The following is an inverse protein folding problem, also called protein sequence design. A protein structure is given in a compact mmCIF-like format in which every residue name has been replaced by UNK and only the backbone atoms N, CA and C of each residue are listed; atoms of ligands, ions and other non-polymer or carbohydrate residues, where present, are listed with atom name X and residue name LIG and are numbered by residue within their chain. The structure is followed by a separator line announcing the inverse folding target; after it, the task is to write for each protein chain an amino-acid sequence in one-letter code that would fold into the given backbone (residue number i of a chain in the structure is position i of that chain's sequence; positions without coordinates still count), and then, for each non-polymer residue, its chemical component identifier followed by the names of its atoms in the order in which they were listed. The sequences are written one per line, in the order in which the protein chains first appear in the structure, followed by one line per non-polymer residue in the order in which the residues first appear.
data_IF_617417623259
#
_entry.id   IF_617417623259
#
_cell.length_a   1.000
_cell.length_b   1.000
_cell.length_c   1.000
_cell.angle_alpha   90.00
_cell.angle_beta   90.00
_cell.angle_gamma   90.00
#
_symmetry.space_group_name_H-M   'P 1'
#
loop_
_entity.id
_entity.type
_entity.pdbx_description
1 polymer ?
#
# COMPACT_ATOMS: atom_id res chain seq x y z
N UNK A 1 -47.44 -2.17 2.01
CA UNK A 1 -46.92 -3.12 3.22
C UNK A 1 -45.13 -3.27 2.58
N UNK A 2 -44.82 -2.04 1.97
CA UNK A 2 -43.49 -2.20 1.71
C UNK A 2 -42.51 -1.29 2.01
N UNK A 3 -42.47 -0.25 3.69
CA UNK A 3 -42.20 0.72 4.03
C UNK A 3 -41.66 0.25 5.51
N UNK A 4 -41.57 -1.34 5.42
CA UNK A 4 -40.92 -1.80 6.85
C UNK A 4 -39.62 -2.23 6.29
N UNK A 5 -39.09 -2.50 5.14
CA UNK A 5 -37.97 -2.91 4.50
C UNK A 5 -36.75 -2.13 4.83
N UNK A 6 -37.21 -0.76 4.14
CA UNK A 6 -36.77 0.44 4.03
C UNK A 6 -35.82 1.12 5.65
N UNK A 7 -37.36 0.80 6.18
CA UNK A 7 -36.63 1.57 8.06
C UNK A 7 -35.86 0.79 8.43
N UNK A 8 -36.13 -0.68 8.84
CA UNK A 8 -35.04 -1.71 9.34
C UNK A 8 -33.76 -1.07 9.03
N UNK A 9 -33.51 -1.40 7.57
CA UNK A 9 -32.14 -1.29 6.87
C UNK A 9 -31.45 0.16 7.17
N UNK A 10 -32.60 1.07 7.43
CA UNK A 10 -31.56 2.44 7.58
C UNK A 10 -31.27 2.40 9.10
N UNK A 11 -31.91 1.95 10.06
CA UNK A 11 -31.67 1.62 11.36
C UNK A 11 -30.43 0.52 11.92
N UNK A 12 -30.59 -0.37 10.63
CA UNK A 12 -29.28 -1.21 11.03
C UNK A 12 -27.52 -0.45 10.75
N UNK A 13 -28.22 -0.15 9.44
CA UNK A 13 -27.29 1.09 8.93
C UNK A 13 -26.22 2.00 9.97
N UNK A 14 -27.56 2.63 10.48
CA UNK A 14 -27.41 3.26 11.19
C UNK A 14 -26.36 3.67 13.13
N UNK A 15 -26.96 2.16 13.46
CA UNK A 15 -26.25 1.54 14.56
C UNK A 15 -24.94 1.04 14.18
N UNK A 16 -24.43 0.21 13.03
CA UNK A 16 -23.64 0.16 12.87
C UNK A 16 -22.69 1.69 12.53
N UNK A 17 -22.95 1.93 12.29
CA UNK A 17 -22.23 3.42 11.96
C UNK A 17 -21.77 4.14 13.16
N UNK A 18 -22.95 4.28 14.01
CA UNK A 18 -22.38 4.76 15.40
C UNK A 18 -21.63 3.86 16.57
N UNK A 19 -21.58 2.72 16.07
CA UNK A 19 -20.63 1.72 16.96
C UNK A 19 -19.14 1.40 16.42
N UNK A 20 -19.15 1.57 14.79
CA UNK A 20 -18.17 2.21 14.43
C UNK A 20 -16.90 2.99 14.76
N UNK A 21 -18.02 4.13 15.25
CA UNK A 21 -17.34 5.72 15.52
C UNK A 21 -16.46 5.61 16.31
N UNK A 22 -17.58 4.84 17.49
CA UNK A 22 -17.32 4.94 19.00
C UNK A 22 -15.99 3.52 19.10
N UNK A 23 -15.72 2.40 18.23
CA UNK A 23 -14.78 1.81 18.47
C UNK A 23 -13.79 2.53 17.90
N UNK A 24 -13.82 3.08 17.00
CA UNK A 24 -12.99 4.04 16.11
C UNK A 24 -11.63 5.12 17.05
N UNK A 25 -12.98 5.47 17.92
CA UNK A 25 -12.16 7.07 18.78
C UNK A 25 -11.80 6.38 19.44
N UNK A 26 -11.48 4.95 20.87
CA UNK A 26 -10.91 4.35 20.77
C UNK A 26 -9.82 4.20 20.53
N UNK A 27 -9.72 3.31 19.51
CA UNK A 27 -8.95 2.76 19.21
C UNK A 27 -7.78 4.32 18.53
N UNK A 28 -8.08 5.02 17.64
CA UNK A 28 -7.44 5.76 17.35
C UNK A 28 -6.79 6.88 18.51
N UNK A 29 -7.45 7.37 19.49
CA UNK A 29 -7.08 8.17 20.63
C UNK A 29 -6.00 7.12 21.56
N UNK A 30 -6.19 5.83 21.40
CA UNK A 30 -4.90 4.96 21.92
C UNK A 30 -3.49 4.74 21.56
N UNK A 31 -3.47 4.35 20.14
CA UNK A 31 -2.79 4.14 19.46
C UNK A 31 -1.41 5.11 19.13
N UNK A 32 -2.42 6.28 19.24
CA UNK A 32 -1.99 7.71 18.88
C UNK A 32 -1.04 8.53 20.00
N UNK A 33 -2.03 8.51 20.93
CA UNK A 33 -1.23 9.15 22.09
C UNK A 33 -0.94 8.35 23.11
N UNK A 34 -0.43 6.60 22.91
CA UNK A 34 0.39 5.87 23.01
C UNK A 34 1.77 6.11 22.18
N UNK A 35 1.59 6.48 20.74
CA UNK A 35 2.71 6.90 20.45
C UNK A 35 3.72 8.43 20.88
N UNK A 36 2.30 9.06 21.26
CA UNK A 36 3.15 10.36 21.29
C UNK A 36 3.75 10.29 22.75
N UNK A 37 2.96 9.57 23.46
CA UNK A 37 3.76 8.80 25.18
C UNK A 37 4.93 8.67 25.08
N UNK A 38 5.12 7.39 23.80
CA UNK A 38 6.50 6.38 23.70
C UNK A 38 7.74 7.53 23.19
N UNK A 39 6.89 8.07 22.35
CA UNK A 39 8.00 9.39 21.82
C UNK A 39 8.90 10.04 22.85
N UNK A 40 8.21 10.89 23.84
CA UNK A 40 8.39 11.91 24.74
C UNK A 40 9.13 11.19 25.34
N UNK A 41 9.21 9.79 26.11
CA UNK A 41 9.48 9.17 26.97
C UNK A 41 11.19 8.44 26.53
N UNK A 42 10.97 8.15 24.99
CA UNK A 42 12.06 7.70 24.49
C UNK A 42 12.95 8.98 24.46
N UNK A 43 12.73 10.15 24.04
CA UNK A 43 13.79 10.89 24.12
C UNK A 43 14.38 11.43 24.95
N UNK A 44 13.67 11.08 26.06
CA UNK A 44 14.11 11.43 27.98
C UNK A 44 15.01 10.22 28.19
N UNK A 45 14.76 9.09 27.84
CA UNK A 45 15.45 8.00 27.72
C UNK A 45 16.86 8.23 27.45
N UNK A 46 17.08 8.49 26.00
CA UNK A 46 18.12 8.32 25.35
C UNK A 46 18.81 9.89 25.28
N UNK A 47 18.61 10.59 26.34
CA UNK A 47 19.11 12.11 26.22
C UNK A 47 19.09 13.11 25.34
N UNK A 48 18.22 12.98 24.72
CA UNK A 48 18.45 13.75 23.28
C UNK A 48 18.12 15.24 23.96
N UNK A 49 18.85 16.08 24.40
CA UNK A 49 18.91 17.31 24.40
C UNK A 49 18.80 18.52 23.59
N UNK A 50 18.42 18.97 23.17
CA UNK A 50 18.18 20.48 22.04
C UNK A 50 17.58 20.17 20.80
N UNK A 51 17.20 19.06 20.33
CA UNK A 51 16.52 18.70 19.48
C UNK A 51 15.19 19.18 19.16
N UNK A 52 14.98 20.51 18.39
CA UNK A 52 13.91 21.21 18.45
C UNK A 52 12.77 19.99 17.97
N UNK A 53 12.06 19.35 18.33
CA UNK A 53 10.42 18.50 18.24
C UNK A 53 8.94 18.66 18.07
N UNK A 54 9.18 20.14 17.83
CA UNK A 54 7.87 20.87 17.51
C UNK A 54 7.06 20.49 16.00
N UNK A 55 8.16 20.16 14.74
CA UNK A 55 7.30 19.51 13.79
C UNK A 55 6.75 18.33 14.02
N UNK A 56 7.86 17.45 14.51
CA UNK A 56 7.43 16.10 14.27
C UNK A 56 6.37 15.50 15.31
N UNK A 57 6.31 16.79 16.41
CA UNK A 57 4.88 16.70 17.00
C UNK A 57 3.47 17.19 16.25
N UNK A 58 3.80 18.20 15.58
CA UNK A 58 2.81 18.70 14.80
C UNK A 58 2.73 17.81 13.89
N UNK A 59 3.50 17.31 13.02
CA UNK A 59 2.88 15.64 11.88
C UNK A 59 2.26 14.83 12.75
N UNK A 60 2.59 14.48 13.58
CA UNK A 60 2.10 13.86 14.32
C UNK A 60 0.57 14.02 15.01
N UNK A 61 0.47 14.99 15.08
CA UNK A 61 -1.04 15.70 15.27
C UNK A 61 -1.53 15.94 14.04
N UNK A 62 -1.25 16.00 13.33
CA UNK A 62 -1.86 16.20 11.32
C UNK A 62 -2.42 14.92 11.31
N UNK A 63 -1.27 13.62 11.13
CA UNK A 63 -1.69 12.85 10.93
C UNK A 63 -2.50 12.17 11.80
N UNK A 64 -3.11 12.61 12.92
CA UNK A 64 -4.53 12.25 13.99
C UNK A 64 -4.94 12.61 13.29
N UNK A 65 -5.55 14.22 13.00
CA UNK A 65 -6.61 14.78 12.59
C UNK A 65 -6.64 14.32 11.07
N UNK A 66 -6.28 13.97 10.20
CA UNK A 66 -6.38 12.79 9.20
C UNK A 66 -6.93 11.82 9.34
N UNK A 67 -5.95 11.23 9.78
CA UNK A 67 -6.67 9.51 10.30
C UNK A 67 -8.06 9.69 10.80
N UNK A 68 -8.10 10.75 11.55
CA UNK A 68 -10.09 11.29 12.48
C UNK A 68 -10.84 11.48 11.25
N UNK A 69 -10.36 12.33 10.44
CA UNK A 69 -11.16 12.49 9.12
C UNK A 69 -11.56 11.80 7.79
N UNK A 70 -10.31 11.22 7.56
CA UNK A 70 -10.40 10.21 5.79
C UNK A 70 -11.19 9.38 6.00
N UNK A 71 -11.27 8.16 6.35
CA UNK A 71 -12.19 7.06 6.35
C UNK A 71 -13.63 7.26 6.21
N UNK A 72 -14.03 8.04 6.49
CA UNK A 72 -15.76 8.48 6.38
C UNK A 72 -16.02 8.49 4.38
N UNK A 73 -15.29 9.24 4.29
CA UNK A 73 -15.24 9.95 2.74
C UNK A 73 -14.95 7.94 2.03
N UNK A 74 -14.11 7.82 2.55
CA UNK A 74 -13.37 6.63 1.60
C UNK A 74 -14.28 5.29 2.33
N UNK A 75 -14.48 5.16 3.16
CA UNK A 75 -15.88 3.72 3.47
C UNK A 75 -17.10 4.09 2.53
N UNK A 76 -17.86 5.30 2.99
CA UNK A 76 -18.46 5.68 1.98
C UNK A 76 -18.55 5.70 1.07
N UNK A 77 -17.27 5.98 0.30
CA UNK A 77 -17.30 6.03 -1.39
C UNK A 77 -16.72 4.71 -1.51
N UNK A 78 -16.85 3.86 -1.06
CA UNK A 78 -16.32 1.87 -0.94
C UNK A 78 -17.82 1.24 -1.51
N UNK A 79 -18.57 1.65 0.02
CA UNK A 79 -20.27 1.06 -0.39
C UNK A 79 -20.39 1.59 -1.81
N UNK A 80 -20.54 3.48 -1.39
CA UNK A 80 -21.43 4.04 -2.86
C UNK A 80 -20.71 2.79 -4.19
N UNK A 81 -19.07 3.10 -3.82
CA UNK A 81 -18.40 2.52 -5.85
C UNK A 81 -19.09 1.04 -5.60
N UNK A 82 -19.37 0.06 -4.53
CA UNK A 82 -19.77 -0.73 -4.75
C UNK A 82 -21.25 -1.30 -5.23
N UNK A 83 -21.79 -0.62 -4.85
CA UNK A 83 -22.93 -0.51 -4.63
C UNK A 83 -23.12 0.12 -6.25
N UNK A 84 -22.66 0.82 -6.60
CA UNK A 84 -22.62 1.38 -8.02
C UNK A 84 -22.59 0.55 -8.95
N UNK A 85 -20.98 -0.46 -8.86
CA UNK A 85 -20.73 -1.09 -9.65
C UNK A 85 -21.60 -2.93 -9.43
N UNK A 86 -22.18 -2.81 -8.45
CA UNK A 86 -23.47 -3.83 -8.41
C UNK A 86 -24.69 -4.04 -9.51
N UNK A 87 -24.81 -2.18 -9.57
CA UNK A 87 -25.81 -1.99 -10.69
C UNK A 87 -25.64 -1.51 -11.94
N UNK A 88 -24.34 -1.32 -12.82
CA UNK A 88 -23.95 -0.63 -13.31
C UNK A 88 -23.69 -2.71 -13.99
N UNK A 89 -23.40 -3.64 -13.24
CA UNK A 89 -22.98 -5.08 -13.53
C UNK A 89 -24.52 -5.78 -14.17
N UNK A 90 -25.70 -5.71 -13.30
CA UNK A 90 -27.28 -5.76 -13.25
C UNK A 90 -27.18 -4.91 -14.81
N UNK A 91 -27.25 -3.96 -14.89
CA UNK A 91 -27.53 -3.60 -16.15
C UNK A 91 -26.66 -3.92 -17.96
N UNK A 92 -25.74 -3.99 -17.45
CA UNK A 92 -24.72 -4.40 -18.01
C UNK A 92 -25.22 -5.98 -19.00
N UNK A 93 -25.73 -6.87 -17.33
CA UNK A 93 -25.71 -8.23 -17.79
C UNK A 93 -27.62 -7.99 -18.70
N UNK A 94 -28.16 -6.98 -18.17
CA UNK A 94 -29.29 -6.77 -19.14
C UNK A 94 -29.23 -6.61 -20.67
N UNK A 95 -28.04 -6.06 -20.86
CA UNK A 95 -28.02 -5.62 -22.00
C UNK A 95 -27.58 -6.79 -22.84
N UNK A 96 -26.80 -7.57 -21.96
CA UNK A 96 -25.59 -8.90 -22.70
C UNK A 96 -26.64 -9.60 -23.39
N UNK A 97 -27.88 -10.03 -22.42
CA UNK A 97 -28.84 -11.02 -22.13
C UNK A 97 -29.20 -10.74 -23.49
N UNK A 98 -29.90 -9.06 -23.87
CA UNK A 98 -30.83 -8.79 -24.45
C UNK A 98 -30.15 -9.02 -26.28
N UNK A 99 -29.18 -8.67 -26.05
CA UNK A 99 -28.30 -8.67 -27.62
C UNK A 99 -27.66 -9.97 -27.71
N UNK A 100 -27.43 -11.10 -27.05
CA UNK A 100 -27.33 -12.68 -27.33
C UNK A 100 -28.60 -12.96 -27.72
N UNK A 101 -30.02 -12.69 -27.37
CA UNK A 101 -30.64 -13.57 -27.93
C UNK A 101 -31.17 -13.00 -29.46
N UNK A 102 -30.47 -11.24 -29.45
CA UNK A 102 -30.81 -10.86 -30.90
C UNK A 102 -29.93 -11.90 -31.65
N UNK A 103 -28.57 -12.24 -31.45
CA UNK A 103 -27.61 -12.57 -32.76
C UNK A 103 -28.13 -14.34 -32.68
N UNK A 104 -29.23 -15.24 -31.34
CA UNK A 104 -29.68 -16.47 -31.67
C UNK A 104 -28.42 -17.02 -30.59
N UNK A 105 -27.11 -16.46 -29.69
CA UNK A 105 -26.49 -16.95 -29.03
C UNK A 105 -27.23 -17.57 -27.51
N UNK A 106 -27.69 -18.54 -28.21
CA UNK A 106 -28.75 -19.09 -26.66
C UNK A 106 -27.54 -19.72 -25.33
N UNK A 107 -26.17 -19.90 -25.25
CA UNK A 107 -25.60 -20.20 -24.20
C UNK A 107 -25.27 -18.73 -23.82
N UNK A 108 -25.07 -17.94 -24.34
CA UNK A 108 -24.62 -16.81 -23.52
C UNK A 108 -26.04 -16.29 -22.69
N UNK A 109 -26.80 -16.04 -23.71
CA UNK A 109 -28.47 -15.96 -22.91
C UNK A 109 -28.69 -16.72 -21.83
N UNK A 110 -28.79 -17.72 -21.78
CA UNK A 110 -28.91 -18.46 -20.44
C UNK A 110 -27.73 -18.25 -19.03
N UNK A 111 -26.62 -17.99 -19.40
CA UNK A 111 -25.44 -17.78 -18.32
C UNK A 111 -25.74 -16.69 -18.19
N UNK A 112 -26.85 -15.41 -19.23
CA UNK A 112 -26.59 -13.99 -18.05
C UNK A 112 -28.12 -14.09 -17.17
N UNK A 113 -29.12 -14.95 -17.98
CA UNK A 113 -30.27 -15.18 -17.12
C UNK A 113 -29.94 -15.61 -15.85
N UNK A 114 -28.86 -16.66 -15.64
CA UNK A 114 -28.75 -17.22 -14.44
C UNK A 114 -27.96 -16.53 -13.38
N UNK A 115 -26.87 -15.60 -14.04
CA UNK A 115 -26.11 -14.32 -13.44
C UNK A 115 -27.60 -13.22 -13.18
N UNK A 116 -28.65 -12.77 -13.41
CA UNK A 116 -29.30 -11.77 -13.19
C UNK A 116 -30.23 -12.56 -12.39
N UNK A 117 -30.37 -13.40 -12.36
CA UNK A 117 -31.48 -14.52 -11.33
C UNK A 117 -30.93 -14.73 -10.00
N UNK A 118 -29.49 -14.56 -9.72
CA UNK A 118 -28.85 -15.03 -8.90
C UNK A 118 -28.69 -13.52 -7.79
N UNK A 119 -29.04 -12.33 -8.67
CA UNK A 119 -28.83 -11.11 -8.44
C UNK A 119 -30.41 -10.74 -7.87
N UNK A 120 -31.11 -11.72 -7.59
CA UNK A 120 -32.48 -11.58 -7.24
C UNK A 120 -33.04 -12.77 -6.22
N UNK A 121 -32.52 -12.95 -4.82
CA UNK A 121 -32.95 -13.47 -3.96
C UNK A 121 -34.16 -14.30 -3.83
N UNK A 122 -35.44 -13.28 -4.27
CA UNK A 122 -36.57 -13.63 -3.93
C UNK A 122 -37.30 -14.90 -5.02
N UNK A 123 -36.17 -15.56 -5.71
CA UNK A 123 -36.76 -16.54 -6.53
C UNK A 123 -35.95 -17.80 -6.35
N UNK A 124 -36.52 -18.85 -6.20
CA UNK A 124 -36.22 -20.29 -6.67
C UNK A 124 -35.18 -21.01 -5.57
N UNK A 125 -35.55 -22.06 -5.22
CA UNK A 125 -34.39 -23.59 -5.32
C UNK A 125 -34.25 -24.32 -6.05
N UNK A 126 -33.66 -23.74 -7.14
CA UNK A 126 -32.67 -24.50 -7.69
C UNK A 126 -31.60 -24.79 -7.56
N UNK A 127 -31.39 -26.43 -7.29
CA UNK A 127 -29.56 -26.80 -7.06
C UNK A 127 -28.77 -26.04 -8.11
N UNK A 128 -27.72 -25.49 -7.81
CA UNK A 128 -27.03 -24.84 -8.81
C UNK A 128 -26.02 -26.23 -9.27
N UNK A 129 -25.69 -26.78 -10.60
CA UNK A 129 -25.17 -27.70 -10.73
C UNK A 129 -24.32 -27.57 -11.90
N UNK A 130 -22.83 -27.98 -11.55
CA UNK A 130 -21.94 -27.75 -12.28
C UNK A 130 -20.67 -26.90 -12.32
N UNK A 131 -20.27 -26.61 -13.30
CA UNK A 131 -19.14 -25.55 -14.05
C UNK A 131 -19.88 -23.92 -13.67
N UNK A 132 -21.06 -23.50 -13.93
CA UNK A 132 -21.96 -22.43 -13.24
C UNK A 132 -21.33 -22.08 -11.61
N UNK A 133 -21.55 -22.99 -10.87
CA UNK A 133 -21.18 -22.59 -9.66
C UNK A 133 -19.99 -22.20 -9.71
N UNK A 134 -19.20 -22.53 -10.09
CA UNK A 134 -17.49 -21.91 -10.12
C UNK A 134 -17.19 -20.69 -10.48
N UNK A 135 -17.98 -20.42 -11.82
CA UNK A 135 -17.67 -18.83 -12.91
C UNK A 135 -18.79 -18.03 -11.67
N UNK A 136 -19.53 -17.82 -11.09
CA UNK A 136 -20.62 -17.44 -10.42
C UNK A 136 -19.32 -17.22 -8.98
N UNK A 137 -19.00 -17.87 -8.41
CA UNK A 137 -17.88 -17.71 -7.55
C UNK A 137 -16.59 -16.81 -7.65
N UNK A 138 -16.29 -17.19 -8.64
CA UNK A 138 -14.92 -15.89 -9.54
C UNK A 138 -15.37 -15.03 -10.07
N UNK A 139 -16.37 -14.51 -10.96
CA UNK A 139 -17.05 -13.67 -10.97
C UNK A 139 -17.46 -12.30 -9.90
N UNK A 140 -17.87 -13.06 -8.95
CA UNK A 140 -18.88 -12.40 -8.13
C UNK A 140 -17.38 -11.55 -6.49
N UNK A 141 -16.61 -12.98 -6.61
CA UNK A 141 -15.29 -12.47 -6.17
C UNK A 141 -14.46 -11.55 -6.80
N UNK A 142 -14.25 -11.50 -7.65
CA UNK A 142 -13.29 -10.12 -8.49
C UNK A 142 -14.09 -9.18 -8.34
N UNK A 143 -15.41 -8.91 -8.88
CA UNK A 143 -16.41 -7.34 -9.08
C UNK A 143 -16.15 -7.07 -7.21
N UNK A 144 -16.24 -7.55 -6.59
CA UNK A 144 -16.12 -7.40 -5.13
C UNK A 144 -14.55 -7.10 -4.44
N UNK A 145 -13.50 -7.98 -4.82
CA UNK A 145 -12.12 -7.70 -4.60
C UNK A 145 -11.50 -6.72 -5.21
N UNK A 146 -12.39 -6.53 -6.76
CA UNK A 146 -11.80 -5.08 -7.31
C UNK A 146 -11.65 -4.08 -6.79
N UNK A 147 -12.87 -3.07 -5.93
CA UNK A 147 -13.26 -2.50 -5.43
C UNK A 147 -12.15 -2.59 -4.08
N UNK A 148 -12.34 -3.05 -3.31
CA UNK A 148 -11.75 -3.26 -2.05
C UNK A 148 -10.46 -2.99 -2.50
N UNK A 149 -9.34 -4.02 -3.19
CA UNK A 149 -8.13 -3.94 -3.68
C UNK A 149 -8.21 -2.49 -4.18
N UNK A 150 -8.47 -2.02 -4.71
CA UNK A 150 -8.53 -0.42 -5.58
C UNK A 150 -8.52 0.80 -4.73
N UNK A 151 -9.19 0.38 -3.46
CA UNK A 151 -9.48 1.04 -2.13
C UNK A 151 -8.11 0.77 -1.14
N UNK A 152 -7.98 -0.32 -1.14
CA UNK A 152 -6.66 -0.66 -0.59
C UNK A 152 -5.58 -0.33 -1.09
N UNK A 153 -5.76 -0.19 -2.31
CA UNK A 153 -4.25 0.40 -2.98
C UNK A 153 -4.40 1.93 -3.69
N UNK A 154 -5.17 2.51 -4.11
CA UNK A 154 -4.94 3.34 -4.64
C UNK A 154 -5.75 5.06 -4.03
N UNK A 155 -6.35 5.00 -2.47
CA UNK A 155 -6.60 6.22 -2.06
C UNK A 155 -6.62 6.79 -0.64
N UNK A 156 -6.20 7.75 -0.78
CA UNK A 156 -6.22 9.27 -0.18
C UNK A 156 -5.76 9.54 1.36
N UNK A 157 -6.32 8.37 2.21
CA UNK A 157 -5.97 8.10 3.23
C UNK A 157 -4.22 8.28 3.65
N UNK A 158 -4.05 8.05 3.04
CA UNK A 158 -2.37 7.66 2.64
C UNK A 158 -2.08 9.18 2.58
N UNK A 159 -2.56 9.91 2.17
CA UNK A 159 -2.24 11.21 1.46
C UNK A 159 -0.77 11.69 2.88
N UNK A 160 -1.52 12.11 3.95
CA UNK A 160 -0.92 12.35 5.19
C UNK A 160 0.08 11.45 5.73
N UNK A 161 -0.49 9.86 5.86
CA UNK A 161 0.48 9.04 6.43
C UNK A 161 1.55 8.69 5.60
N UNK A 162 1.67 9.02 4.10
CA UNK A 162 2.27 8.33 3.52
C UNK A 162 3.26 9.41 2.88
N UNK A 163 3.39 11.09 3.31
CA UNK A 163 3.46 12.13 3.12
C UNK A 163 5.05 12.06 4.79
N UNK A 164 4.12 11.50 5.23
CA UNK A 164 4.63 11.42 6.81
C UNK A 164 5.62 10.40 7.10
N UNK A 165 5.51 9.34 6.04
CA UNK A 165 6.01 7.71 6.10
C UNK A 165 7.34 7.96 6.83
N UNK A 166 8.03 8.81 6.10
CA UNK A 166 9.67 8.81 7.03
C UNK A 166 10.00 9.35 8.35
N UNK A 167 8.92 10.50 8.71
CA UNK A 167 9.01 10.83 10.07
C UNK A 167 8.25 9.71 11.10
N UNK A 168 7.66 8.66 10.41
CA UNK A 168 6.99 7.78 10.87
C UNK A 168 7.67 6.97 11.48
N UNK A 169 8.56 6.66 10.43
CA UNK A 169 9.21 5.06 10.42
C UNK A 169 10.60 5.66 11.78
N UNK A 170 10.93 7.16 10.93
CA UNK A 170 12.15 7.39 11.98
C UNK A 170 11.50 7.49 14.07
N UNK A 171 10.52 7.61 14.05
CA UNK A 171 9.80 8.06 15.27
C UNK A 171 9.66 6.14 15.76
N UNK A 172 9.16 5.49 14.95
CA UNK A 172 9.12 3.75 15.35
C UNK A 172 10.03 3.26 15.66
N UNK A 173 11.23 3.55 14.61
CA UNK A 173 12.83 3.31 15.12
C UNK A 173 13.23 3.73 16.44
N UNK A 174 12.80 5.08 16.54
CA UNK A 174 13.54 6.03 18.13
C UNK A 174 12.70 5.14 18.84
N UNK A 175 11.92 4.68 19.27
CA UNK A 175 11.30 3.86 20.20
C UNK A 175 11.81 2.53 20.75
N UNK A 176 12.04 2.01 19.67
CA UNK A 176 13.03 0.29 19.85
C UNK A 176 14.10 0.90 19.73
N UNK A 177 14.61 1.77 19.70
CA UNK A 177 16.06 1.98 20.18
C UNK A 177 16.18 2.50 21.27
N UNK A 178 15.35 3.18 22.29
CA UNK A 178 15.20 3.65 23.38
C UNK A 178 14.38 2.22 24.38
N UNK A 179 14.09 1.33 23.72
CA UNK A 179 13.38 0.14 24.12
C UNK A 179 15.03 -0.69 24.47
N UNK A 180 15.48 -1.01 23.32
CA UNK A 180 16.91 -1.29 23.41
C UNK A 180 18.13 -1.30 24.65
N UNK A 181 18.12 0.39 24.72
CA UNK A 181 18.88 1.02 25.23
C UNK A 181 18.78 0.88 26.81
N UNK A 182 17.24 0.26 26.95
CA UNK A 182 17.13 0.81 28.82
C UNK A 182 17.03 -1.30 29.13
N UNK A 183 17.15 -2.07 27.98
CA UNK A 183 17.74 -3.60 28.34
C UNK A 183 19.03 -4.14 29.44
N UNK A 184 19.12 -4.78 30.09
CA UNK A 184 20.38 -5.38 30.16
C UNK A 184 20.90 -6.36 28.94
N UNK A 185 22.06 -6.64 29.09
CA UNK A 185 22.66 -7.07 27.84
C UNK A 185 21.72 -8.61 27.78
N UNK A 186 21.84 -9.33 28.54
CA UNK A 186 21.45 -10.85 28.51
C UNK A 186 19.88 -10.27 27.59
N UNK A 187 18.73 -9.50 27.73
CA UNK A 187 17.28 -9.16 27.45
C UNK A 187 17.46 -8.44 26.11
N UNK A 188 18.53 -7.65 25.93
CA UNK A 188 18.88 -6.81 24.90
C UNK A 188 19.04 -7.11 23.42
N UNK A 189 19.21 -8.68 23.10
CA UNK A 189 19.53 -8.97 21.99
C UNK A 189 17.80 -8.97 21.27
N UNK A 190 16.77 -9.61 21.55
CA UNK A 190 15.44 -9.63 20.92
C UNK A 190 15.06 -8.19 20.62
N UNK A 191 15.55 -7.34 21.82
CA UNK A 191 15.03 -5.94 21.42
C UNK A 191 15.43 -5.26 20.28
N UNK A 192 17.34 -5.79 20.29
CA UNK A 192 18.34 -5.15 19.10
C UNK A 192 17.38 -5.64 17.46
N UNK A 193 16.88 -7.44 17.66
CA UNK A 193 16.05 -7.26 16.39
C UNK A 193 15.48 -6.77 15.92
N UNK A 194 14.30 -6.36 16.73
CA UNK A 194 13.09 -5.61 16.96
C UNK A 194 13.31 -3.87 16.42
N UNK A 195 14.59 -3.31 16.54
CA UNK A 195 15.32 -2.53 16.17
C UNK A 195 15.43 -2.23 14.71
N UNK A 196 16.36 -3.09 14.58
CA UNK A 196 16.88 -3.44 13.35
C UNK A 196 15.56 -3.59 12.34
N UNK A 197 14.97 -4.49 12.45
CA UNK A 197 13.44 -4.50 11.98
C UNK A 197 12.83 -3.11 11.30
N UNK A 198 12.72 -2.32 12.79
CA UNK A 198 12.06 -0.94 12.27
C UNK A 198 13.51 -0.14 11.75
N UNK A 199 14.96 -0.25 11.96
CA UNK A 199 15.53 0.86 11.34
C UNK A 199 15.60 0.30 9.88
N UNK A 200 15.94 -0.84 9.32
CA UNK A 200 15.46 -0.84 8.32
C UNK A 200 14.17 -0.53 7.12
N UNK A 201 13.10 -0.61 8.03
CA UNK A 201 11.83 0.21 7.58
C UNK A 201 12.22 1.65 7.59
N UNK A 202 12.35 2.36 8.59
CA UNK A 202 13.12 3.60 8.17
C UNK A 202 13.89 4.08 7.45
N UNK A 203 14.99 3.23 6.87
CA UNK A 203 16.02 3.04 6.08
C UNK A 203 15.15 3.80 4.72
N UNK A 204 14.44 1.91 4.40
CA UNK A 204 13.53 2.24 3.51
C UNK A 204 12.68 3.63 2.87
N UNK A 205 12.08 3.80 4.23
CA UNK A 205 11.37 5.31 3.77
C UNK A 205 11.56 6.47 3.60
N UNK A 206 13.19 6.43 3.99
CA UNK A 206 13.98 7.43 3.88
C UNK A 206 14.66 7.71 2.91
N UNK A 207 14.93 6.60 1.87
CA UNK A 207 15.29 6.96 0.32
C UNK A 207 13.76 6.62 -0.52
N UNK A 208 13.09 6.51 0.42
CA UNK A 208 12.05 7.05 -0.66
C UNK A 208 10.87 8.29 -0.56
N UNK A 209 11.28 9.08 0.47
CA UNK A 209 10.72 10.60 1.26
C UNK A 209 10.73 11.32 -0.09
N UNK A 210 11.52 11.34 -0.48
CA UNK A 210 11.16 12.55 -2.11
C UNK A 210 9.95 12.26 -2.74
N UNK A 211 9.60 10.46 -2.93
CA UNK A 211 8.72 10.48 -3.71
C UNK A 211 7.30 10.92 -3.37
N UNK A 212 6.92 10.64 -1.89
CA UNK A 212 6.22 10.87 -0.92
C UNK A 212 5.47 12.23 0.15
N UNK A 213 7.05 12.99 0.39
CA UNK A 213 6.37 14.73 0.55
C UNK A 213 6.02 15.51 -0.27
N UNK A 214 6.28 15.24 -1.51
CA UNK A 214 5.27 15.68 -2.34
C UNK A 214 5.71 17.54 -2.33
N UNK A 215 7.30 17.60 -1.79
CA UNK A 215 7.80 19.01 -1.83
C UNK A 215 8.67 19.21 -3.38
N UNK A 216 9.10 18.01 -3.79
CA UNK A 216 9.99 18.52 -4.66
C UNK A 216 9.36 17.52 -6.10
N UNK A 217 9.47 18.65 -6.87
CA UNK A 217 8.36 17.98 -8.36
C UNK A 217 9.33 17.20 -8.96
N UNK A 218 8.69 16.17 -9.59
CA UNK A 218 9.34 14.70 -10.49
C UNK A 218 10.45 14.90 -11.38
N UNK A 219 10.29 16.54 -11.79
CA UNK A 219 11.38 16.42 -13.23
C UNK A 219 12.32 17.37 -12.60
N UNK A 220 12.46 18.06 -11.26
CA UNK A 220 13.32 18.67 -10.67
C UNK A 220 14.82 18.16 -10.67
N UNK A 221 15.54 19.32 -11.13
CA UNK A 221 17.05 19.02 -10.50
C UNK A 221 17.37 18.32 -9.02
N UNK A 222 16.55 19.30 -8.55
CA UNK A 222 16.93 18.76 -6.76
C UNK A 222 16.51 17.46 -6.71
N UNK A 223 16.03 16.58 -7.53
CA UNK A 223 15.48 15.30 -6.86
C UNK A 223 17.04 14.11 -7.13
N UNK A 224 17.50 14.72 -7.69
CA UNK A 224 19.10 13.95 -7.61
C UNK A 224 19.71 14.25 -6.68
N UNK A 225 19.87 15.42 -6.13
CA UNK A 225 20.50 15.85 -4.99
C UNK A 225 19.93 15.71 -3.72
N UNK A 226 18.39 15.44 -3.48
CA UNK A 226 17.98 14.87 -2.63
C UNK A 226 17.71 13.22 -2.55
N UNK A 227 18.00 12.41 -3.49
CA UNK A 227 18.36 11.20 -3.48
C UNK A 227 19.41 10.90 -3.03
N UNK A 228 20.59 11.27 -3.78
CA UNK A 228 22.10 11.02 -3.17
C UNK A 228 22.28 11.35 -2.01
N UNK A 229 21.85 12.23 -1.07
CA UNK A 229 21.61 13.14 0.47
C UNK A 229 21.20 11.38 1.29
N UNK A 230 19.63 11.29 0.33
CA UNK A 230 18.93 10.25 1.09
C UNK A 230 20.06 8.92 1.31
N UNK A 231 20.77 8.74 0.40
CA UNK A 231 21.45 7.48 0.23
C UNK A 231 22.57 7.60 1.39
N UNK A 232 23.19 8.87 1.20
CA UNK A 232 24.38 9.16 2.77
C UNK A 232 23.37 8.90 4.15
N UNK A 233 22.66 9.41 4.16
CA UNK A 233 21.95 9.57 5.22
C UNK A 233 21.59 7.72 5.97
N UNK A 234 21.27 7.39 5.11
CA UNK A 234 21.12 5.67 5.56
C UNK A 234 22.53 4.46 5.68
N UNK A 235 23.60 5.26 4.96
CA UNK A 235 24.97 5.30 4.65
C UNK A 235 25.88 6.00 6.36
N UNK A 236 25.20 6.92 6.89
CA UNK A 236 25.29 7.17 8.07
C UNK A 236 24.92 6.38 8.85
N UNK A 237 23.79 5.92 9.35
CA UNK A 237 22.04 5.02 9.85
C UNK A 237 23.04 3.69 10.20
N UNK A 238 23.66 3.17 9.13
CA UNK A 238 24.20 1.99 9.21
C UNK A 238 25.48 1.96 9.51
N UNK A 239 26.31 2.83 9.35
CA UNK A 239 27.81 3.29 9.77
C UNK A 239 27.77 3.01 11.33
N UNK A 240 26.62 3.82 11.80
CA UNK A 240 26.45 3.76 13.50
C UNK A 240 25.80 2.73 13.87
N UNK A 241 25.01 1.79 12.59
CA UNK A 241 24.60 0.30 13.78
C UNK A 241 25.94 -0.54 13.90
N UNK A 242 26.31 -0.60 12.80
CA UNK A 242 27.77 -1.80 13.20
C UNK A 242 28.65 -1.29 14.35
N UNK A 243 28.28 0.04 15.19
CA UNK A 243 29.08 0.42 16.50
C UNK A 243 28.15 -0.17 17.78
N UNK A 244 26.97 -0.91 17.49
CA UNK A 244 26.44 -1.66 18.80
C UNK A 244 26.78 -2.90 18.96
N UNK A 245 27.62 -2.99 17.98
CA UNK A 245 27.98 -4.67 18.72
C UNK A 245 29.70 -3.97 19.16
N UNK A 246 30.02 -3.47 19.17
CA UNK A 246 31.72 -2.53 20.14
C UNK A 246 30.84 -2.09 21.42
N UNK A 247 30.21 -0.97 21.01
CA UNK A 247 29.62 0.03 22.20
C UNK A 247 28.32 0.13 22.08
N UNK A 248 27.36 -0.45 22.51
CA UNK A 248 25.75 -0.32 22.58
C UNK A 248 25.89 0.76 23.58
N UNK A 249 26.33 0.86 24.21
CA UNK A 249 25.45 2.35 25.61
C UNK A 249 26.20 3.40 24.45
N UNK A 250 27.12 4.19 23.87
CA UNK A 250 27.29 4.98 23.15
C UNK A 250 26.57 5.08 21.58
N UNK A 251 26.44 4.01 20.85
CA UNK A 251 25.97 3.57 19.43
C UNK A 251 24.09 4.10 19.93
N UNK A 252 23.61 3.52 20.56
CA UNK A 252 22.17 3.09 20.66
C UNK A 252 21.64 4.97 21.29
N UNK A 253 22.16 6.13 21.78
CA UNK A 253 21.60 7.50 21.82
C UNK A 253 22.07 8.27 20.96
N UNK A 254 23.31 7.73 20.01
CA UNK A 254 23.86 8.29 19.14
C UNK A 254 23.01 8.46 17.75
N UNK A 255 22.38 6.86 17.26
CA UNK A 255 21.67 6.21 16.43
C UNK A 255 20.16 7.06 16.70
N UNK A 256 19.48 6.84 18.21
CA UNK A 256 18.48 8.35 18.42
C UNK A 256 18.87 9.29 18.36
N UNK A 257 19.60 10.51 18.34
CA UNK A 257 19.99 11.26 17.88
C UNK A 257 19.55 11.31 16.42
N UNK A 258 20.66 10.67 15.65
CA UNK A 258 19.99 11.02 14.05
C UNK A 258 18.72 10.58 13.69
N UNK A 259 17.97 9.87 14.47
CA UNK A 259 16.70 9.39 13.94
C UNK A 259 15.84 10.74 14.60
N UNK A 260 16.21 11.29 15.44
CA UNK A 260 15.10 12.30 16.10
C UNK A 260 15.08 13.79 14.95
N UNK A 261 16.83 14.05 14.76
CA UNK A 261 16.90 14.83 13.65
C UNK A 261 16.32 14.62 12.38
N UNK A 262 16.37 13.48 12.07
CA UNK A 262 15.55 12.92 10.69
C UNK A 262 14.15 13.14 10.88
N UNK A 263 13.86 12.31 11.35
CA UNK A 263 12.08 12.70 11.92
C UNK A 263 11.73 14.15 11.78
N UNK A 264 12.25 14.98 12.14
CA UNK A 264 12.19 16.44 12.60
C UNK A 264 12.34 16.99 11.10
N UNK A 265 13.01 17.26 10.38
CA UNK A 265 13.69 17.50 9.51
C UNK A 265 13.01 16.97 7.74
N UNK A 266 12.44 15.78 8.38
CA UNK A 266 11.56 15.56 6.95
C UNK A 266 10.39 16.10 7.46
N UNK A 267 9.62 15.93 8.83
CA UNK A 267 8.49 16.55 9.38
C UNK A 267 8.46 18.25 8.93
N UNK A 268 9.39 18.88 8.70
CA UNK A 268 9.70 20.21 8.06
C UNK A 268 9.84 20.12 6.78
N UNK A 269 9.66 19.02 5.74
CA UNK A 269 9.72 19.21 4.25
C UNK A 269 11.15 19.52 3.82
N UNK A 270 12.42 18.99 4.72
CA UNK A 270 13.78 19.25 4.60
C UNK A 270 14.62 18.06 4.47
N UNK A 271 14.21 17.72 2.94
CA UNK A 271 14.27 16.32 2.59
C UNK A 271 15.91 16.72 2.18
N UNK A 272 16.60 17.03 1.44
CA UNK A 272 17.71 18.02 0.86
C UNK A 272 18.65 17.70 2.17
N UNK A 273 18.54 18.00 3.45
CA UNK A 273 19.14 18.54 4.64
C UNK A 273 18.84 17.70 6.08
N UNK A 274 18.51 16.23 5.69
CA UNK A 274 17.74 15.22 6.95
C UNK A 274 18.21 15.24 7.80
N UNK A 275 20.07 15.13 7.66
CA UNK A 275 20.72 15.13 8.56
C UNK A 275 21.74 16.32 8.70
N UNK A 276 22.38 16.75 9.38
CA UNK A 276 24.03 17.78 9.37
C UNK A 276 24.94 16.92 8.92
N UNK A 277 25.68 18.38 8.10
CA UNK A 277 26.79 17.50 7.51
C UNK A 277 28.08 16.79 8.61
N UNK A 278 27.92 17.31 9.71
CA UNK A 278 29.04 16.53 10.95
C UNK A 278 28.64 15.08 11.30
N UNK A 279 26.93 14.89 10.94
CA UNK A 279 26.66 13.21 11.05
C UNK A 279 26.89 12.78 9.43
N UNK A 280 27.68 12.77 8.77
CA UNK A 280 27.29 12.72 7.12
C UNK A 280 29.19 12.78 6.72
N UNK A 281 29.92 13.78 7.15
CA UNK A 281 31.41 13.28 6.92
C UNK A 281 32.23 12.11 7.27
N UNK A 282 31.83 11.16 7.93
CA UNK A 282 32.31 9.91 7.57
C UNK A 282 31.71 8.83 6.77
N UNK A 283 30.34 9.20 6.78
CA UNK A 283 29.16 8.09 5.73
C UNK A 283 29.57 7.62 4.32
N UNK A 284 29.55 6.73 3.93
CA UNK A 284 29.76 5.90 2.49
C UNK A 284 28.26 5.92 2.36
N UNK A 285 28.02 6.47 1.07
CA UNK A 285 26.66 6.75 0.47
C UNK A 285 26.24 4.96 -0.03
N UNK A 286 25.26 4.47 0.46
CA UNK A 286 24.78 3.47 0.25
C UNK A 286 24.85 3.25 -1.54
N UNK A 287 25.55 2.18 -2.05
CA UNK A 287 25.31 1.85 -3.57
C UNK A 287 23.42 1.50 -3.93
N UNK A 288 23.43 2.73 -4.63
CA UNK A 288 22.00 2.93 -5.44
C UNK A 288 21.85 1.62 -6.42
N UNK A 289 22.81 1.08 -6.59
CA UNK A 289 22.79 -0.59 -7.30
C UNK A 289 22.46 -1.10 -6.03
N UNK A 290 22.32 -1.42 -5.28
CA UNK A 290 21.35 -2.49 -4.56
C UNK A 290 19.93 -2.25 -4.59
N UNK A 291 19.39 -1.32 -4.65
CA UNK A 291 18.18 -0.57 -4.94
C UNK A 291 18.15 -1.13 -6.63
N UNK A 292 18.59 -0.98 -7.46
CA UNK A 292 19.22 -1.37 -9.20
C UNK A 292 19.02 -2.99 -8.88
N UNK A 293 19.63 -3.74 -8.22
CA UNK A 293 19.19 -5.22 -8.31
C UNK A 293 17.29 -5.39 -7.74
N UNK A 294 17.14 -4.89 -6.12
CA UNK A 294 15.62 -5.23 -6.12
C UNK A 294 14.31 -5.05 -7.09
N UNK A 295 14.91 -3.29 -7.88
CA UNK A 295 14.38 -2.96 -9.33
C UNK A 295 14.00 -4.43 -10.39
N UNK A 296 15.40 -4.43 -10.30
CA UNK A 296 15.69 -5.91 -11.86
C UNK A 296 15.24 -6.75 -11.04
N UNK A 297 15.32 -7.93 -9.95
CA UNK A 297 14.49 -8.71 -9.72
C UNK A 297 12.61 -8.59 -10.18
N UNK A 298 12.48 -7.63 -9.26
CA UNK A 298 11.06 -7.29 -9.82
C UNK A 298 10.41 -7.03 -11.11
N UNK A 299 11.50 -6.32 -12.19
CA UNK A 299 10.95 -6.63 -13.64
C UNK A 299 11.49 -8.08 -14.31
N UNK A 300 12.41 -8.73 -13.88
CA UNK A 300 12.55 -10.13 -13.93
C UNK A 300 11.19 -10.79 -13.88
N UNK A 301 10.65 -10.70 -12.53
CA UNK A 301 9.03 -11.21 -11.99
C UNK A 301 8.20 -10.86 -12.97
N UNK A 302 8.24 -9.55 -13.59
CA UNK A 302 7.07 -8.97 -14.73
C UNK A 302 7.12 -9.65 -15.61
N UNK A 303 8.68 -10.21 -16.07
CA UNK A 303 8.91 -10.71 -17.50
C UNK A 303 8.29 -12.35 -17.46
N UNK A 304 8.75 -12.91 -16.27
CA UNK A 304 8.42 -13.87 -16.15
C UNK A 304 7.17 -14.26 -15.96
N UNK A 305 6.11 -13.75 -15.56
CA UNK A 305 4.92 -13.93 -15.43
C UNK A 305 4.05 -14.01 -16.32
N UNK A 306 4.32 -12.39 -17.35
CA UNK A 306 3.85 -12.69 -18.83
C UNK A 306 4.50 -13.35 -19.52
N UNK A 307 5.58 -14.20 -19.64
CA UNK A 307 6.24 -15.60 -20.73
C UNK A 307 5.37 -16.83 -19.56
N UNK A 308 5.07 -16.90 -18.45
CA UNK A 308 4.02 -18.14 -17.70
C UNK A 308 2.97 -17.98 -18.26
N UNK A 309 2.05 -16.85 -18.43
CA UNK A 309 0.80 -17.11 -19.03
C UNK A 309 0.96 -16.75 -20.56
N UNK A 310 1.56 -16.54 -21.29
CA UNK A 310 1.83 -16.74 -22.70
C UNK A 310 1.85 -18.36 -23.10
N UNK A 311 2.62 -18.88 -22.36
CA UNK A 311 2.72 -20.61 -22.54
C UNK A 311 1.48 -21.15 -22.06
N UNK A 312 0.73 -20.58 -20.64
CA UNK A 312 -0.23 -21.32 -20.07
C UNK A 312 -1.30 -20.72 -21.49
N UNK A 313 -2.12 -19.73 -21.65
CA UNK A 313 -2.85 -18.96 -22.69
C UNK A 313 -2.24 -19.68 -24.03
N UNK A 314 -1.22 -19.58 -24.57
CA UNK A 314 -0.81 -21.07 -25.71
C UNK A 314 -1.30 -22.70 -25.82
N UNK A 315 -1.01 -22.79 -24.55
CA UNK A 315 -1.56 -24.62 -24.15
C UNK A 315 -2.77 -24.51 -23.83
N UNK A 316 -3.68 -23.92 -23.74
CA UNK A 316 -4.96 -24.07 -23.10
C UNK A 316 -6.32 -24.00 -24.57
N UNK A 317 -5.32 -22.37 -25.34
CA UNK A 317 -6.23 -22.47 -26.08
C UNK A 317 -6.80 -23.29 -27.50
N UNK A 318 -5.38 -23.98 -27.45
CA UNK A 318 -5.09 -25.00 -28.80
C UNK A 318 -6.13 -26.40 -28.32
N UNK A 319 -7.33 -27.04 -27.14
CA UNK A 319 -7.85 -27.92 -27.31
C UNK A 319 -9.46 -27.19 -27.15
N UNK A 320 -9.61 -25.68 -26.97
CA UNK A 320 -11.10 -24.71 -27.11
C UNK A 320 -10.84 -24.73 -28.67
N UNK A 321 -10.70 -25.13 -29.57
CA UNK A 321 -10.69 -24.91 -30.81
C UNK A 321 -10.67 -23.38 -31.36
N UNK A 322 -9.78 -21.96 -30.50
CA UNK A 322 -10.13 -21.15 -30.59
C UNK A 322 -9.39 -20.56 -32.51
N UNK A 323 -9.87 -19.74 -33.11
CA UNK A 323 -9.54 -19.97 -34.58
C UNK A 323 -8.25 -19.32 -34.36
N UNK A 324 -7.22 -19.62 -35.03
CA UNK A 324 -5.60 -19.36 -35.33
C UNK A 324 -5.20 -17.70 -35.42
N UNK A 325 -6.30 -17.11 -36.18
CA UNK A 325 -6.08 -16.02 -36.28
C UNK A 325 -6.29 -14.77 -34.77
N UNK A 326 -7.30 -15.64 -34.19
CA UNK A 326 -7.51 -14.75 -32.98
C UNK A 326 -6.72 -15.14 -32.12
N UNK A 327 -5.52 -16.41 -31.83
CA UNK A 327 -4.85 -16.79 -31.04
C UNK A 327 -3.75 -16.04 -30.46
N UNK A 328 -3.05 -15.17 -31.60
CA UNK A 328 -1.97 -14.33 -31.29
C UNK A 328 -2.62 -13.26 -30.31
N UNK A 329 -3.29 -12.98 -30.76
CA UNK A 329 -4.22 -11.77 -29.76
C UNK A 329 -4.51 -12.13 -28.04
N UNK A 330 -4.86 -13.22 -27.97
CA UNK A 330 -5.59 -13.63 -26.87
C UNK A 330 -4.03 -14.16 -26.36
N UNK A 331 -3.10 -14.63 -26.49
CA UNK A 331 -1.51 -14.76 -25.93
C UNK A 331 -1.33 -13.49 -25.88
N UNK A 332 -1.24 -12.33 -26.26
CA UNK A 332 -0.58 -10.55 -26.25
C UNK A 332 -1.60 -10.50 -24.88
N UNK A 333 -3.06 -10.60 -24.80
CA UNK A 333 -3.61 -9.81 -23.89
C UNK A 333 -3.48 -10.77 -22.64
N UNK A 334 -3.18 -12.05 -22.62
CA UNK A 334 -3.05 -12.62 -21.40
C UNK A 334 -1.82 -12.23 -20.91
N UNK A 335 -0.66 -12.24 -21.15
CA UNK A 335 0.66 -11.94 -20.91
C UNK A 335 0.50 -10.32 -20.56
N UNK A 336 -0.02 -9.59 -21.39
CA UNK A 336 -0.39 -8.15 -20.85
C UNK A 336 -0.71 -8.26 -19.54
N UNK A 337 -2.14 -8.64 -19.17
CA UNK A 337 -3.14 -9.29 -18.12
C UNK A 337 -1.75 -9.36 -17.36
N UNK A 338 -1.10 -10.94 -17.10
CA UNK A 338 -0.51 -10.95 -15.88
C UNK A 338 0.45 -10.55 -15.68
N UNK A 339 1.00 -9.22 -16.56
CA UNK A 339 2.29 -8.59 -16.12
C UNK A 339 2.02 -7.21 -15.61
N UNK A 340 0.38 -7.14 -15.59
CA UNK A 340 0.08 -5.98 -15.40
C UNK A 340 -0.60 -6.00 -13.69
N UNK A 341 -0.76 -7.11 -13.78
CA UNK A 341 -1.33 -7.88 -12.12
C UNK A 341 0.01 -7.64 -11.22
N UNK A 342 1.26 -8.14 -11.68
CA UNK A 342 1.97 -8.25 -11.03
C UNK A 342 2.87 -7.05 -10.88
N UNK A 343 2.95 -6.61 -12.17
CA UNK A 343 3.80 -5.36 -12.05
C UNK A 343 3.39 -3.95 -12.03
N UNK A 344 1.93 -3.75 -12.22
CA UNK A 344 1.27 -2.26 -12.17
C UNK A 344 1.34 -1.73 -13.50
N UNK A 345 0.67 -1.30 -13.67
CA UNK A 345 0.16 -0.02 -14.68
C UNK A 345 1.51 0.93 -15.28
N UNK A 346 1.82 1.52 -14.06
CA UNK A 346 2.81 2.32 -14.22
C UNK A 346 4.20 2.20 -14.58
N UNK A 347 4.23 0.54 -14.42
CA UNK A 347 5.55 0.04 -15.00
C UNK A 347 5.30 -0.77 -16.41
N UNK A 348 4.41 -1.12 -16.43
CA UNK A 348 3.88 -2.19 -18.07
C UNK A 348 4.28 -1.13 -18.97
N UNK A 349 3.73 0.19 -18.89
CA UNK A 349 3.49 1.23 -19.38
C UNK A 349 4.98 1.86 -19.90
N UNK A 350 5.89 2.35 -18.98
CA UNK A 350 7.19 2.37 -19.14
C UNK A 350 8.32 1.25 -20.22
N UNK A 351 7.75 0.27 -19.69
CA UNK A 351 8.73 -1.01 -20.63
C UNK A 351 7.95 -1.00 -22.48
N UNK A 352 6.73 -0.27 -21.91
CA UNK A 352 6.15 -0.81 -23.29
C UNK A 352 6.73 0.80 -24.34
N UNK A 353 6.66 2.20 -23.51
CA UNK A 353 7.83 2.80 -24.12
C UNK A 353 9.17 2.60 -24.21
N UNK A 354 9.60 1.47 -24.54
CA UNK A 354 10.81 1.09 -25.06
C UNK A 354 10.99 0.21 -25.88
N UNK A 355 9.78 -0.23 -26.71
CA UNK A 355 9.46 -1.36 -27.47
C UNK A 355 9.76 -0.34 -28.92
N UNK A 356 10.47 -0.89 -29.46
CA UNK A 356 11.12 0.26 -30.86
C UNK A 356 9.25 -0.54 -31.98
N UNK A 357 8.94 0.56 -32.18
CA UNK A 357 7.32 1.16 -33.19
C UNK A 357 6.42 1.33 -32.93
N UNK A 358 6.93 3.01 -32.13
CA UNK A 358 5.98 3.94 -32.71
C UNK A 358 6.62 5.20 -32.86
#
# INVERSE_FOLDING_TARGET
MVHTATEQIGAHISHAWSGLAAWRRRVNQRVVRGRLCKFATSLQTLRVEGTAVAQTRRVLRETRTTLETVPYGSIAAAYFGMWIGLRIIKILAVILRDLATAVGAEAAARATQYFLWSLRPEMGNHPIRGWDGLIFVITYSVVLSLPIWWLGTFRWARGAVYRNRATLRAVDALHLCAEAYRQPPGERASHLRNFDSALRRAEDAILHAHRHLGTIPRQSPRLAAARAHAALVVGALRAESLKIDADPNAALPRLGTMLAVIGERCAAGRIGAMLPEEFLARATPISLTRTAIRESVHVAAIVTAAMTAAVGAASALRPLGVNDDLRPWLIAGCSLLAAIIVGGWPRVGRLLELLPGR
#
